data_IF_578512586018
#
_entry.id   IF_578512586018
#
_cell.length_a   1.000
_cell.length_b   1.000
_cell.length_c   1.000
_cell.angle_alpha   90.00
_cell.angle_beta   90.00
_cell.angle_gamma   90.00
#
_symmetry.space_group_name_H-M   'P 1'
#
loop_
_entity.id
_entity.type
_entity.pdbx_description
1 polymer ?
#
# COMPACT_ATOMS: atom_id res chain seq x y z
N UNK A 1 -3.67 -24.55 -69.69
CA UNK A 1 -3.97 -26.57 -68.71
C UNK A 1 -2.46 -25.57 -67.61
N UNK A 2 -3.08 -25.44 -66.30
CA UNK A 2 -2.40 -25.38 -65.33
C UNK A 2 -1.16 -26.36 -65.09
N UNK A 3 -0.20 -25.76 -65.14
CA UNK A 3 0.84 -26.91 -64.83
C UNK A 3 1.41 -26.92 -63.24
N UNK A 4 1.27 -28.13 -62.65
CA UNK A 4 1.94 -28.22 -61.29
C UNK A 4 3.52 -27.59 -61.19
N UNK A 5 3.33 -27.02 -60.15
CA UNK A 5 4.67 -26.44 -59.47
C UNK A 5 5.45 -28.18 -58.75
N UNK A 6 6.19 -27.91 -58.63
CA UNK A 6 7.03 -29.17 -57.97
C UNK A 6 8.59 -28.48 -57.50
N UNK A 7 8.59 -28.34 -55.68
CA UNK A 7 9.84 -27.81 -55.36
C UNK A 7 10.86 -28.46 -55.86
N UNK A 8 12.28 -27.75 -55.81
CA UNK A 8 13.56 -28.68 -55.41
C UNK A 8 14.29 -27.70 -54.41
N UNK A 9 14.75 -28.21 -53.51
CA UNK A 9 15.26 -27.69 -52.58
C UNK A 9 16.58 -27.11 -52.76
N UNK A 10 17.49 -26.14 -51.95
CA UNK A 10 18.67 -25.78 -52.38
C UNK A 10 19.28 -25.00 -50.91
N UNK A 11 19.60 -25.76 -49.79
CA UNK A 11 20.64 -25.66 -48.49
C UNK A 11 20.98 -24.22 -48.28
N UNK A 12 21.06 -23.26 -47.50
CA UNK A 12 21.87 -22.49 -46.97
C UNK A 12 22.38 -23.00 -45.75
N UNK A 13 23.71 -22.91 -45.52
CA UNK A 13 24.33 -23.17 -43.89
C UNK A 13 23.73 -22.08 -43.35
N UNK A 14 23.32 -21.96 -42.15
CA UNK A 14 24.67 -22.14 -41.04
C UNK A 14 25.20 -20.70 -40.35
N UNK A 15 24.30 -20.13 -39.52
CA UNK A 15 25.21 -19.25 -38.87
C UNK A 15 24.11 -19.44 -37.22
N UNK A 16 23.87 -19.91 -36.63
CA UNK A 16 23.27 -19.75 -35.59
C UNK A 16 24.24 -18.95 -34.15
N UNK A 17 24.01 -17.54 -34.71
CA UNK A 17 24.28 -16.56 -33.52
C UNK A 17 23.31 -16.93 -32.00
N UNK A 18 23.61 -17.76 -30.95
CA UNK A 18 23.48 -17.50 -29.95
C UNK A 18 23.94 -16.46 -29.33
N UNK A 19 23.16 -14.96 -29.20
CA UNK A 19 23.89 -14.07 -28.06
C UNK A 19 23.31 -14.15 -27.00
N UNK A 20 23.69 -15.33 -26.01
CA UNK A 20 23.62 -15.04 -24.61
C UNK A 20 23.72 -13.84 -24.10
N UNK A 21 22.73 -13.02 -24.06
CA UNK A 21 22.92 -11.78 -22.90
C UNK A 21 22.65 -12.44 -21.41
N UNK A 22 24.40 -12.45 -21.08
CA UNK A 22 24.26 -12.50 -19.82
C UNK A 22 23.84 -11.45 -18.85
N UNK A 23 23.03 -10.82 -18.61
CA UNK A 23 22.57 -10.12 -17.53
C UNK A 23 23.21 -10.35 -16.40
N UNK A 24 24.13 -9.97 -16.34
CA UNK A 24 24.85 -9.96 -14.49
C UNK A 24 23.87 -8.89 -13.78
N UNK A 25 23.17 -9.28 -13.08
CA UNK A 25 22.06 -8.84 -12.01
C UNK A 25 23.15 -8.31 -10.83
N UNK A 26 23.66 -7.32 -10.94
CA UNK A 26 24.24 -6.42 -10.38
C UNK A 26 23.51 -5.77 -9.00
N UNK A 27 23.59 -6.80 -8.06
CA UNK A 27 23.17 -6.25 -6.94
C UNK A 27 23.53 -5.48 -6.21
N UNK A 28 22.51 -3.83 -6.56
CA UNK A 28 22.78 -2.57 -6.31
C UNK A 28 22.52 -2.73 -4.31
N UNK A 29 23.37 -3.33 -3.52
CA UNK A 29 23.06 -3.10 -2.47
C UNK A 29 22.98 -1.57 -2.36
N UNK A 30 21.65 -1.28 -2.02
CA UNK A 30 21.35 0.07 -1.58
C UNK A 30 21.62 0.03 0.32
N UNK A 31 22.81 0.80 0.21
CA UNK A 31 23.70 0.54 1.73
C UNK A 31 23.70 2.17 2.37
N UNK A 32 22.70 2.43 2.57
CA UNK A 32 22.15 3.79 2.87
C UNK A 32 21.27 3.73 4.46
N UNK A 33 22.28 3.77 5.53
CA UNK A 33 22.08 4.27 6.91
C UNK A 33 21.83 3.26 7.72
N UNK A 34 22.88 2.89 8.84
CA UNK A 34 22.40 1.77 9.61
C UNK A 34 20.96 3.49 11.06
N UNK A 35 20.14 3.26 11.50
CA UNK A 35 19.05 3.77 11.78
C UNK A 35 18.77 2.92 12.29
N UNK A 36 17.99 2.44 13.04
CA UNK A 36 17.00 1.32 13.44
C UNK A 36 16.16 1.08 12.48
N UNK A 37 16.33 -0.31 11.68
CA UNK A 37 15.32 -0.67 10.86
C UNK A 37 13.95 -1.17 11.31
N UNK A 38 13.06 -0.17 10.76
CA UNK A 38 11.81 -0.07 11.61
C UNK A 38 11.01 -1.51 10.87
N UNK A 39 10.82 -2.64 11.83
CA UNK A 39 10.51 -4.14 11.31
C UNK A 39 8.74 -3.60 11.65
N UNK A 40 8.06 -2.93 11.06
CA UNK A 40 6.85 -2.84 11.00
C UNK A 40 6.19 -2.78 9.82
N UNK A 41 4.60 -2.93 9.68
CA UNK A 41 4.40 -3.62 8.33
C UNK A 41 4.44 -1.94 7.43
N UNK A 42 5.38 -2.43 6.56
CA UNK A 42 5.01 -1.08 5.18
C UNK A 42 4.39 -1.90 3.95
N UNK A 43 3.95 -0.94 3.47
CA UNK A 43 3.25 -1.27 2.49
C UNK A 43 4.53 -2.09 1.14
N UNK A 44 4.66 -2.87 0.83
CA UNK A 44 5.27 -3.37 -0.33
C UNK A 44 6.68 -4.03 -0.06
N UNK A 45 6.67 -4.71 2.12
CA UNK A 45 7.44 -5.55 2.37
C UNK A 45 6.31 -6.85 2.67
N UNK A 46 7.10 -7.27 3.34
CA UNK A 46 6.49 -9.18 3.16
C UNK A 46 6.54 -9.29 5.01
N UNK A 47 6.18 -8.16 5.51
CA UNK A 47 6.19 -8.08 7.02
C UNK A 47 4.63 -8.20 7.46
N UNK A 48 4.16 -9.09 7.94
CA UNK A 48 2.91 -9.10 8.44
C UNK A 48 1.94 -8.92 9.40
N UNK A 49 0.70 -8.18 9.60
CA UNK A 49 0.81 -7.85 10.76
C UNK A 49 0.65 -8.48 11.96
N UNK A 50 0.95 -8.13 13.16
CA UNK A 50 0.93 -8.61 14.71
C UNK A 50 -0.07 -9.18 14.59
N UNK A 51 -0.69 -10.72 15.54
CA UNK A 51 -1.44 -11.51 15.68
C UNK A 51 -1.87 -12.06 14.87
N UNK A 52 -2.91 -13.05 15.16
CA UNK A 52 -3.14 -13.95 14.42
C UNK A 52 -3.38 -13.67 13.13
N UNK A 53 -3.50 -15.01 11.74
CA UNK A 53 -3.93 -14.08 10.48
C UNK A 53 -4.96 -14.66 10.10
N UNK A 54 -5.81 -13.31 9.68
CA UNK A 54 -7.44 -13.25 9.92
C UNK A 54 -7.01 -12.93 7.90
N UNK A 55 -6.67 -12.90 7.11
CA UNK A 55 -6.53 -12.85 5.63
C UNK A 55 -7.99 -13.61 4.95
N UNK A 56 -8.44 -13.40 4.58
CA UNK A 56 -9.85 -13.30 4.24
C UNK A 56 -10.80 -14.57 4.60
N UNK A 57 -10.64 -14.27 5.86
CA UNK A 57 -11.68 -14.79 7.00
C UNK A 57 -12.77 -14.26 8.00
N UNK A 58 -12.09 -13.08 7.05
CA UNK A 58 -13.73 -12.00 7.82
C UNK A 58 -13.09 -10.13 7.10
N UNK A 59 -14.08 -9.04 7.51
CA UNK A 59 -13.60 -7.94 6.99
C UNK A 59 -12.71 -7.12 8.59
N UNK A 60 -11.37 -7.40 8.27
CA UNK A 60 -10.65 -6.74 9.49
C UNK A 60 -10.03 -5.38 9.22
N UNK A 61 -9.82 -4.61 10.23
CA UNK A 61 -8.43 -3.49 10.00
C UNK A 61 -7.57 -4.37 11.11
N UNK A 62 -6.48 -4.67 10.41
CA UNK A 62 -5.47 -5.76 10.68
C UNK A 62 -4.10 -4.72 11.51
N UNK A 63 -3.74 -3.34 10.77
CA UNK A 63 -2.90 -2.70 10.99
C UNK A 63 -3.27 -1.11 10.67
N UNK A 64 -2.61 -0.12 11.35
CA UNK A 64 -2.56 1.09 11.17
C UNK A 64 -1.62 1.58 11.03
N UNK A 65 -0.84 2.56 9.99
CA UNK A 65 0.18 3.26 9.33
C UNK A 65 0.28 4.79 9.43
N UNK A 66 1.50 5.09 9.65
CA UNK A 66 2.03 6.52 9.38
C UNK A 66 3.01 6.55 8.47
N UNK A 67 3.53 6.90 7.05
CA UNK A 67 4.43 7.51 6.75
C UNK A 67 4.92 8.55 6.10
N UNK A 68 6.03 9.46 6.07
CA UNK A 68 5.99 10.78 5.91
C UNK A 68 6.75 10.39 4.46
N UNK A 69 6.16 11.23 3.25
CA UNK A 69 6.53 11.17 2.28
C UNK A 69 7.59 12.24 1.66
N UNK A 70 8.11 12.37 0.59
CA UNK A 70 8.71 13.30 0.35
C UNK A 70 8.35 14.33 -0.32
N UNK A 71 8.80 15.93 -0.33
CA UNK A 71 8.36 17.05 -0.56
C UNK A 71 7.05 17.27 0.93
N UNK A 72 7.21 16.47 1.97
CA UNK A 72 6.21 16.94 3.67
C UNK A 72 5.23 16.48 3.06
N UNK A 73 4.64 15.55 2.09
CA UNK A 73 3.58 14.87 1.96
C UNK A 73 3.40 13.61 2.97
N UNK A 74 2.08 13.26 3.20
CA UNK A 74 2.37 12.08 4.28
C UNK A 74 1.34 11.04 4.11
N UNK A 75 1.30 9.78 4.57
CA UNK A 75 0.24 8.69 4.04
C UNK A 75 -0.01 8.35 5.23
N UNK A 76 -1.65 7.95 5.68
CA UNK A 76 -2.14 7.04 6.44
C UNK A 76 -1.84 5.87 5.87
N UNK A 77 -2.29 5.06 6.45
CA UNK A 77 -2.80 3.93 5.65
C UNK A 77 -3.65 2.60 7.01
N UNK A 78 -4.23 1.91 5.98
CA UNK A 78 -5.21 0.91 7.13
C UNK A 78 -4.76 -0.52 5.94
N UNK A 79 -3.61 -1.94 6.43
CA UNK A 79 -3.99 -2.97 6.78
C UNK A 79 -5.48 -3.75 6.86
N UNK A 80 -5.84 -4.09 6.07
CA UNK A 80 -7.14 -5.01 5.54
C UNK A 80 -7.44 -6.41 5.56
N UNK A 81 -7.83 -7.23 5.71
CA UNK A 81 -8.10 -8.62 5.81
C UNK A 81 -8.67 -9.15 4.58
N UNK A 82 -9.25 -8.11 3.61
CA UNK A 82 -10.13 -8.47 2.60
C UNK A 82 -10.36 -6.98 1.92
N UNK A 83 -10.46 -7.15 0.66
CA UNK A 83 -10.68 -5.78 -0.17
C UNK A 83 -11.68 -5.11 0.72
N UNK A 84 -11.97 -3.72 0.94
CA UNK A 84 -12.63 -3.02 1.52
C UNK A 84 -12.87 -1.44 0.54
N UNK A 85 -14.30 -1.09 0.00
CA UNK A 85 -14.06 -0.27 -0.76
C UNK A 85 -14.38 1.50 0.68
N UNK A 86 -13.50 2.25 0.61
CA UNK A 86 -14.01 3.47 1.87
C UNK A 86 -14.85 4.63 1.19
N UNK A 87 -15.41 4.75 2.24
CA UNK A 87 -16.23 5.85 1.99
C UNK A 87 -15.45 7.10 2.83
N UNK A 88 -15.20 8.34 2.18
CA UNK A 88 -14.47 9.65 2.76
C UNK A 88 -15.39 10.52 2.94
N UNK A 89 -15.36 11.32 4.07
CA UNK A 89 -16.31 12.60 4.94
C UNK A 89 -15.12 13.52 5.31
N UNK A 90 -15.65 14.57 5.29
CA UNK A 90 -14.63 15.79 5.84
C UNK A 90 -16.08 16.68 6.63
N UNK A 91 -15.56 16.72 7.70
CA UNK A 91 -16.55 17.58 8.65
C UNK A 91 -15.59 17.59 9.92
N UNK A 92 -15.60 19.49 10.02
CA UNK A 92 -14.98 19.90 11.85
C UNK A 92 -13.96 19.70 11.88
N UNK A 93 -12.68 20.01 10.56
CA UNK A 93 -11.27 20.00 10.78
C UNK A 93 -10.70 18.42 10.78
N UNK A 94 -11.49 17.34 10.53
CA UNK A 94 -11.40 16.33 10.31
C UNK A 94 -11.83 15.16 8.79
N UNK A 95 -11.20 14.49 8.71
CA UNK A 95 -11.25 13.86 7.94
C UNK A 95 -11.59 12.23 8.26
N UNK A 96 -13.25 11.77 8.29
CA UNK A 96 -13.29 10.37 8.12
C UNK A 96 -13.26 9.30 7.47
N UNK A 97 -12.72 8.07 7.30
CA UNK A 97 -12.39 7.36 6.14
C UNK A 97 -13.38 5.78 6.90
N UNK A 98 -14.68 5.99 6.31
CA UNK A 98 -15.29 4.75 7.05
C UNK A 98 -14.93 3.13 6.13
N UNK A 99 -14.76 2.22 6.97
CA UNK A 99 -14.49 1.09 6.36
C UNK A 99 -15.85 0.08 6.17
N UNK A 100 -16.91 0.20 5.63
CA UNK A 100 -18.07 -0.46 5.99
C UNK A 100 -18.07 -1.82 5.78
N UNK A 101 -18.79 -2.38 7.32
CA UNK A 101 -18.64 -3.95 7.53
C UNK A 101 -17.39 -4.75 7.98
N UNK A 102 -16.44 -3.69 8.87
CA UNK A 102 -15.20 -4.05 9.22
C UNK A 102 -15.05 -4.06 10.79
N UNK A 103 -14.49 -4.47 11.57
CA UNK A 103 -13.91 -5.13 12.35
C UNK A 103 -12.69 -4.61 12.83
N UNK A 104 -12.12 -3.53 14.11
CA UNK A 104 -10.60 -3.66 14.50
C UNK A 104 -10.51 -5.16 15.13
N UNK A 105 -9.35 -5.45 14.01
CA UNK A 105 -8.97 -6.97 14.91
C UNK A 105 -8.13 -6.61 15.95
N UNK A 106 -7.20 -6.34 16.72
CA UNK A 106 -6.45 -6.13 17.92
C UNK A 106 -7.12 -5.07 18.33
N UNK A 107 -7.70 -4.97 19.85
CA UNK A 107 -7.76 -3.75 20.91
C UNK A 107 -6.48 -2.71 20.24
N UNK A 108 -5.21 -2.95 20.37
CA UNK A 108 -4.02 -2.14 20.17
C UNK A 108 -4.08 -1.27 18.65
N UNK A 109 -4.84 -1.77 17.85
CA UNK A 109 -4.73 -1.42 16.34
C UNK A 109 -6.17 0.23 16.59
N UNK A 110 -6.33 0.38 17.75
CA UNK A 110 -7.43 1.70 17.98
C UNK A 110 -6.56 2.78 18.74
N UNK A 111 -5.26 2.34 19.07
CA UNK A 111 -4.17 3.14 19.66
C UNK A 111 -4.06 4.40 18.59
N UNK A 112 -4.00 5.77 19.04
CA UNK A 112 -4.11 6.85 18.36
C UNK A 112 -2.46 6.74 17.65
N UNK A 113 -2.48 7.27 16.18
CA UNK A 113 -0.92 7.82 15.87
C UNK A 113 -0.41 8.93 15.96
N UNK A 114 -0.11 9.75 17.12
CA UNK A 114 0.73 10.65 17.37
C UNK A 114 1.35 11.14 16.18
N UNK A 115 1.11 12.10 15.41
CA UNK A 115 2.21 12.51 14.29
C UNK A 115 2.36 14.53 14.20
N UNK A 116 2.17 14.82 15.61
CA UNK A 116 1.77 16.13 15.97
C UNK A 116 3.13 16.74 15.63
N UNK A 117 4.69 16.20 15.92
CA UNK A 117 5.67 16.72 15.81
C UNK A 117 6.66 16.78 14.38
N UNK A 118 5.54 15.78 13.34
CA UNK A 118 6.05 15.65 12.34
C UNK A 118 5.86 16.78 11.53
N UNK A 119 6.48 17.31 10.44
CA UNK A 119 6.66 18.48 9.04
C UNK A 119 5.31 17.96 8.18
N UNK A 120 4.47 17.71 8.89
CA UNK A 120 3.07 17.27 7.83
C UNK A 120 1.18 17.94 8.73
N UNK A 121 0.46 17.93 7.56
CA UNK A 121 -0.72 18.58 8.44
C UNK A 121 -1.42 17.73 9.31
N UNK A 122 -1.37 16.27 9.45
CA UNK A 122 -1.99 15.48 10.16
C UNK A 122 -1.01 15.97 11.63
N UNK A 123 -2.41 15.55 12.79
CA UNK A 123 -2.00 16.02 13.95
C UNK A 123 -2.09 14.32 14.45
N UNK A 124 -3.13 13.83 14.32
CA UNK A 124 -3.20 12.31 14.59
C UNK A 124 -4.11 11.86 13.99
N UNK A 125 -3.62 10.29 13.80
CA UNK A 125 -5.04 9.16 13.27
C UNK A 125 -5.47 8.45 14.04
N UNK A 126 -6.61 8.09 14.01
CA UNK A 126 -6.85 6.92 14.80
C UNK A 126 -8.27 5.36 14.44
N UNK A 127 -8.11 4.40 14.28
CA UNK A 127 -9.36 3.67 14.41
C UNK A 127 -9.83 3.51 15.18
N UNK A 128 -11.24 3.80 14.78
CA UNK A 128 -12.23 3.82 15.72
C UNK A 128 -13.36 2.31 14.98
N UNK A 129 -14.18 1.80 16.67
CA UNK A 129 -15.09 1.04 15.89
C UNK A 129 -16.47 1.69 16.39
N UNK A 130 -17.09 1.78 15.10
CA UNK A 130 -18.56 2.63 15.37
C UNK A 130 -19.68 1.53 14.78
N UNK A 131 -20.34 1.18 15.84
CA UNK A 131 -21.41 -0.07 15.16
C UNK A 131 -20.56 -1.19 14.58
N UNK A 132 -20.72 -1.34 12.93
CA UNK A 132 -20.52 -2.72 12.29
C UNK A 132 -19.34 -1.68 11.65
N UNK A 133 -18.97 -0.90 11.54
CA UNK A 133 -18.07 -0.61 10.52
C UNK A 133 -16.74 0.00 11.36
N UNK A 134 -15.44 0.14 10.91
CA UNK A 134 -14.38 1.02 11.11
C UNK A 134 -14.23 2.52 10.58
N UNK A 135 -13.86 3.31 11.48
CA UNK A 135 -13.59 4.39 10.77
C UNK A 135 -12.03 4.80 10.98
N UNK A 136 -11.34 5.30 10.20
CA UNK A 136 -9.87 5.96 10.34
C UNK A 136 -10.14 7.51 10.12
N UNK A 137 -10.47 7.67 11.67
CA UNK A 137 -10.48 9.59 11.81
C UNK A 137 -9.01 9.89 12.17
N UNK A 138 -8.90 10.86 11.08
CA UNK A 138 -7.36 11.67 10.95
C UNK A 138 -8.21 13.08 11.41
N UNK A 139 -7.44 13.43 12.28
CA UNK A 139 -7.32 15.16 13.17
C UNK A 139 -6.55 16.06 12.49
N UNK A 140 -6.57 17.30 11.64
CA UNK A 140 -5.53 17.85 10.88
C UNK A 140 -5.16 19.08 11.91
N UNK A 141 -4.37 19.20 11.78
CA UNK A 141 -3.13 20.75 12.38
C UNK A 141 -3.83 22.36 11.90
N UNK A 142 -3.98 21.99 10.35
CA UNK A 142 -4.77 22.71 9.57
C UNK A 142 -6.07 22.88 8.96
N UNK A 143 -6.65 23.47 8.38
CA UNK A 143 -7.78 22.63 7.48
C UNK A 143 -7.13 22.56 5.75
N UNK A 144 -6.57 21.60 5.30
CA UNK A 144 -6.24 20.91 4.49
C UNK A 144 -8.27 20.94 3.15
N UNK A 145 -7.89 20.97 1.59
CA UNK A 145 -9.38 21.04 0.86
C UNK A 145 -9.39 19.60 0.69
N UNK A 146 -8.72 18.64 0.49
CA UNK A 146 -8.98 17.24 0.34
C UNK A 146 -7.53 16.32 0.60
N UNK A 147 -8.47 14.72 0.51
CA UNK A 147 -6.96 13.95 0.83
C UNK A 147 -7.10 13.11 -0.59
N UNK A 148 -5.97 11.97 -0.62
CA UNK A 148 -6.18 11.06 -1.78
C UNK A 148 -6.32 9.74 -1.07
N UNK A 149 -7.89 9.19 -1.35
CA UNK A 149 -7.23 7.10 -0.93
C UNK A 149 -7.74 6.84 -2.43
N UNK A 150 -7.04 5.51 -1.85
CA UNK A 150 -6.76 4.87 -2.75
C UNK A 150 -6.35 2.80 -2.05
N UNK A 151 -7.04 2.12 -2.75
CA UNK A 151 -7.29 0.60 -2.35
C UNK A 151 -5.95 -0.04 -2.88
N UNK A 152 -4.60 -0.54 -2.51
CA UNK A 152 -4.01 -1.87 -3.19
C UNK A 152 -3.77 -2.98 -2.43
N UNK A 153 -3.85 -3.76 -3.58
CA UNK A 153 -3.14 -5.42 -2.46
C UNK A 153 -2.02 -5.67 -1.74
N UNK A 154 -2.56 -5.38 -0.89
CA UNK A 154 -0.66 -6.28 -0.22
C UNK A 154 -0.51 -7.73 -0.24
N UNK A 155 0.53 -8.53 0.36
CA UNK A 155 0.88 -9.69 0.28
C UNK A 155 -0.64 -10.41 1.15
N UNK A 156 -0.10 -12.22 0.94
CA UNK A 156 -0.57 -12.99 1.47
C UNK A 156 -2.44 -12.89 1.64
N UNK A 157 -2.84 -12.21 0.43
CA UNK A 157 -4.40 -12.15 0.43
C UNK A 157 -4.85 -10.85 1.75
N UNK A 158 -3.59 -10.05 2.07
CA UNK A 158 -4.17 -8.49 2.69
C UNK A 158 -4.29 -7.74 1.50
N UNK A 159 -4.88 -6.28 2.03
CA UNK A 159 -5.31 -5.44 1.62
C UNK A 159 -5.06 -4.09 2.59
N UNK A 160 -4.89 -2.53 1.31
CA UNK A 160 -3.95 -1.47 2.28
C UNK A 160 -5.19 -0.58 1.69
N UNK A 161 -5.77 0.00 2.74
CA UNK A 161 -5.95 1.37 2.53
C UNK A 161 -5.25 3.11 2.60
N UNK A 162 -4.99 3.57 1.09
CA UNK A 162 -3.90 4.66 1.94
C UNK A 162 -5.02 5.89 1.73
N UNK A 163 -4.54 6.76 2.17
CA UNK A 163 -4.67 7.78 2.68
C UNK A 163 -3.65 9.21 2.38
N UNK A 164 -3.40 9.40 1.52
CA UNK A 164 -2.38 10.66 1.01
C UNK A 164 -2.66 11.83 1.35
N UNK A 165 -2.19 12.56 2.30
CA UNK A 165 -1.98 14.63 2.72
C UNK A 165 -1.39 14.91 1.91
N UNK A 166 -1.61 16.01 1.16
CA UNK A 166 -0.77 17.14 0.61
C UNK A 166 0.77 17.56 1.64
N UNK A 167 1.40 18.22 1.35
CA UNK A 167 2.50 19.17 2.10
C UNK A 167 1.78 20.07 3.54
N UNK A 168 2.30 20.37 4.51
CA UNK A 168 1.81 21.68 5.02
C UNK A 168 2.24 23.08 4.32
N UNK A 169 1.18 23.82 4.37
CA UNK A 169 1.86 25.30 3.44
C UNK A 169 2.09 25.94 4.99
#
# INVERSE_FOLDING_TARGET
>A
MRSLGSMKAALVLGILALTSAVVVHGSARSDDGADGAYDGVKPGTDHRPPGPDVAGKGRYVTFPGFEVLPGGRSRVFVQTSARIEPVVTQASGRFEVVLPNTRVHLRNNRRPLETEHFATPLARARVEQRKKDAVLVLELKHPIDSVQVHVQPGQDGYFFVFVELPRSE
#
